data_IF_113591384323
#
_entry.id   IF_113591384323
#
_cell.length_a   1.000
_cell.length_b   1.000
_cell.length_c   1.000
_cell.angle_alpha   90.00
_cell.angle_beta   90.00
_cell.angle_gamma   90.00
#
_symmetry.space_group_name_H-M   'P 1'
#
loop_
_entity.id
_entity.type
_entity.pdbx_description
1 polymer ?
#
# COMPACT_ATOMS: atom_id res chain seq x y z
N UNK A 1 -13.41 -11.46 -1.13
CA UNK A 1 -12.47 -12.10 -0.37
C UNK A 1 -13.61 -11.95 1.10
N UNK A 2 -13.13 -12.93 2.15
CA UNK A 2 -13.70 -13.30 3.62
C UNK A 2 -13.02 -11.97 4.46
N UNK A 3 -14.06 -11.25 5.53
CA UNK A 3 -13.62 -10.39 6.00
C UNK A 3 -12.43 -10.90 7.25
N UNK A 4 -11.51 -10.32 7.27
CA UNK A 4 -10.10 -10.67 8.18
C UNK A 4 -10.86 -9.62 9.57
N UNK A 5 -11.45 -10.42 10.52
CA UNK A 5 -11.81 -9.85 11.63
C UNK A 5 -10.73 -10.11 13.01
N UNK A 6 -10.16 -9.00 13.52
CA UNK A 6 -8.91 -9.19 13.94
C UNK A 6 -9.58 -8.27 15.71
N UNK A 7 -9.07 -9.40 16.61
CA UNK A 7 -9.59 -8.77 18.07
C UNK A 7 -8.22 -7.94 18.92
N UNK A 8 -8.54 -6.75 18.62
CA UNK A 8 -7.46 -6.02 19.18
C UNK A 8 -7.67 -5.86 20.65
N UNK A 9 -6.50 -5.76 21.50
CA UNK A 9 -6.94 -5.05 22.94
C UNK A 9 -7.22 -3.59 22.40
N UNK A 10 -7.07 -2.80 23.20
CA UNK A 10 -7.90 -1.17 23.42
C UNK A 10 -6.65 -0.39 22.92
N UNK A 11 -5.61 -0.71 23.89
CA UNK A 11 -4.06 -0.35 23.81
C UNK A 11 -3.71 -0.38 22.42
N UNK A 12 -3.87 -1.39 21.79
CA UNK A 12 -3.30 -1.85 20.29
C UNK A 12 -3.86 -1.31 19.73
N UNK A 13 -5.47 -1.34 19.42
CA UNK A 13 -6.54 -0.09 18.62
C UNK A 13 -6.11 1.07 18.34
N UNK A 14 -5.51 2.27 19.60
CA UNK A 14 -5.39 2.94 19.86
C UNK A 14 -4.02 3.37 19.41
N UNK A 15 -2.93 2.95 19.62
CA UNK A 15 -1.66 3.41 19.07
C UNK A 15 -1.47 2.97 17.61
N UNK A 16 -2.56 1.80 16.63
CA UNK A 16 -3.22 1.55 15.24
C UNK A 16 -3.71 3.31 14.92
N UNK A 17 -4.43 3.90 15.55
CA UNK A 17 -5.32 4.61 14.98
C UNK A 17 -4.48 6.11 15.16
N UNK A 18 -3.42 6.41 16.30
CA UNK A 18 -2.48 7.15 16.22
C UNK A 18 -1.44 6.86 15.26
N UNK A 19 -0.56 6.15 14.62
CA UNK A 19 0.01 5.70 13.82
C UNK A 19 -0.73 5.89 12.45
N UNK A 20 -2.00 5.49 11.96
CA UNK A 20 -2.96 5.63 10.87
C UNK A 20 -3.03 7.14 10.33
N UNK A 21 -3.05 7.95 11.66
CA UNK A 21 -3.41 9.34 11.54
C UNK A 21 -2.30 10.02 11.07
N UNK A 22 -1.15 9.47 11.81
CA UNK A 22 0.04 10.29 11.04
C UNK A 22 0.78 10.09 9.71
N UNK A 23 0.27 8.39 9.48
CA UNK A 23 -0.12 8.22 7.63
C UNK A 23 -0.93 8.79 7.34
N UNK A 24 -1.81 9.48 7.63
CA UNK A 24 -2.85 10.52 7.05
C UNK A 24 -3.99 9.12 6.24
N UNK A 25 -4.06 8.17 6.96
CA UNK A 25 -5.09 6.79 6.39
C UNK A 25 -5.96 6.58 7.52
N UNK A 26 -7.18 5.43 7.29
CA UNK A 26 -7.61 5.22 8.42
C UNK A 26 -6.88 3.72 9.09
N UNK A 27 -7.29 3.27 10.20
CA UNK A 27 -6.59 2.22 10.90
C UNK A 27 -6.75 0.96 10.41
N UNK A 28 -7.48 0.94 9.91
CA UNK A 28 -7.96 -0.15 9.06
C UNK A 28 -7.02 -0.24 7.45
N UNK A 29 -7.22 0.61 7.48
CA UNK A 29 -5.63 0.81 5.78
C UNK A 29 -4.64 0.42 6.11
N UNK A 30 -3.98 1.15 7.80
CA UNK A 30 -2.82 0.60 7.71
C UNK A 30 -2.82 -0.73 8.08
N UNK A 31 -3.93 -1.07 9.09
CA UNK A 31 -3.56 -2.49 9.31
C UNK A 31 -3.31 -3.65 7.84
N UNK A 32 -4.40 -3.18 7.29
CA UNK A 32 -4.02 -4.07 5.69
C UNK A 32 -2.64 -3.86 5.56
N UNK A 33 -2.45 -2.91 4.90
CA UNK A 33 -1.43 -2.55 4.55
C UNK A 33 0.15 -2.97 5.42
N UNK A 34 -0.37 -3.00 6.40
CA UNK A 34 0.98 -3.96 7.30
C UNK A 34 1.20 -5.31 6.69
N UNK A 35 -0.22 -5.85 7.12
CA UNK A 35 -0.27 -7.59 7.05
C UNK A 35 0.38 -7.78 5.76
N UNK A 36 -0.43 -7.14 5.05
CA UNK A 36 -0.07 -7.31 3.61
C UNK A 36 0.90 -7.46 3.36
N UNK A 37 2.17 -6.08 3.56
CA UNK A 37 3.91 -6.49 3.22
C UNK A 37 4.23 -7.72 4.52
N UNK A 38 3.99 -8.08 5.32
CA UNK A 38 4.10 -9.05 5.85
C UNK A 38 4.16 -10.40 5.42
N UNK A 39 2.78 -10.43 4.72
CA UNK A 39 2.43 -11.97 3.68
C UNK A 39 3.93 -11.69 2.18
N UNK A 40 4.16 -10.84 2.31
CA UNK A 40 5.52 -10.44 0.85
C UNK A 40 3.90 -10.05 -0.03
N UNK A 41 2.96 -9.51 -0.23
CA UNK A 41 2.12 -9.22 -1.44
C UNK A 41 1.72 -7.67 -1.64
N UNK A 42 1.85 -7.03 -2.58
CA UNK A 42 1.54 -5.83 -2.86
C UNK A 42 0.36 -5.45 -2.62
N UNK A 43 0.40 -4.51 -1.39
CA UNK A 43 -0.51 -3.99 -0.89
C UNK A 43 -1.53 -2.82 -1.55
N UNK A 44 -0.77 -2.17 -2.64
CA UNK A 44 -1.32 -0.90 -3.07
C UNK A 44 -1.81 -1.83 -4.53
N UNK A 45 -2.95 -0.73 -4.92
CA UNK A 45 -4.04 -0.97 -6.16
C UNK A 45 -3.86 0.38 -6.85
N UNK A 46 -3.71 0.98 -7.98
CA UNK A 46 -4.31 1.95 -8.12
C UNK A 46 -6.02 2.78 -7.24
N UNK A 47 -6.68 1.89 -7.08
CA UNK A 47 -7.32 2.20 -6.06
C UNK A 47 -7.65 2.25 -4.70
N UNK A 48 -6.75 1.38 -4.27
CA UNK A 48 -6.17 1.94 -3.07
C UNK A 48 -4.70 1.81 -2.97
N UNK A 49 -4.04 3.07 -3.47
CA UNK A 49 -2.53 3.46 -2.98
C UNK A 49 -1.98 3.40 -1.31
N UNK A 50 -0.99 2.61 -1.31
CA UNK A 50 0.11 3.47 -0.51
C UNK A 50 0.22 4.36 0.10
N UNK A 51 0.02 5.54 1.10
CA UNK A 51 0.20 6.52 1.75
C UNK A 51 1.88 6.60 1.84
N UNK A 52 2.32 7.51 1.62
CA UNK A 52 3.94 8.39 1.81
C UNK A 52 4.55 7.70 3.28
N UNK A 53 3.50 8.41 3.97
CA UNK A 53 3.67 7.99 5.78
C UNK A 53 3.91 6.54 5.68
N UNK A 54 3.29 5.96 5.48
CA UNK A 54 3.44 4.39 5.46
C UNK A 54 4.81 4.29 4.60
N UNK A 55 5.27 4.22 4.04
CA UNK A 55 5.79 3.93 2.53
C UNK A 55 7.93 4.97 3.51
N UNK A 56 7.39 6.24 4.27
CA UNK A 56 8.63 6.08 5.00
C UNK A 56 8.84 6.04 6.02
N UNK A 57 8.11 4.68 6.71
CA UNK A 57 8.40 3.82 7.94
C UNK A 57 8.90 2.38 7.51
N UNK A 58 8.54 1.95 6.11
CA UNK A 58 8.40 0.60 5.58
C UNK A 58 9.15 0.71 4.62
N UNK A 59 10.09 1.59 4.10
CA UNK A 59 10.56 1.72 2.48
C UNK A 59 11.56 0.52 1.89
N UNK A 60 11.95 -0.34 3.08
CA UNK A 60 12.99 -1.37 2.29
C UNK A 60 11.91 -2.42 1.90
N UNK A 61 10.47 -2.84 2.98
CA UNK A 61 9.61 -3.55 2.28
C UNK A 61 8.58 -3.26 0.95
N UNK A 62 8.62 -1.73 0.89
CA UNK A 62 7.93 -1.41 0.15
C UNK A 62 8.87 -1.20 -1.45
N UNK A 63 10.48 -1.06 -1.37
CA UNK A 63 11.21 -1.62 -2.58
C UNK A 63 10.92 -2.73 -3.03
N UNK A 64 11.38 -3.67 -2.21
CA UNK A 64 11.33 -4.65 -2.28
C UNK A 64 9.97 -5.45 -3.54
N UNK A 65 8.60 -4.54 -3.02
CA UNK A 65 7.88 -5.02 -3.59
C UNK A 65 7.80 -4.52 -5.21
N UNK A 66 8.00 -3.32 -4.87
CA UNK A 66 8.18 -2.30 -6.38
C UNK A 66 9.65 -2.98 -7.41
N UNK A 67 10.00 -3.77 -6.93
CA UNK A 67 11.45 -4.78 -7.44
C UNK A 67 10.43 -5.82 -8.68
N UNK A 68 9.36 -6.28 -8.01
CA UNK A 68 8.83 -7.21 -8.51
C UNK A 68 7.57 -6.46 -9.64
N UNK A 69 6.77 -5.37 -9.21
CA UNK A 69 5.41 -4.77 -9.39
C UNK A 69 5.61 -3.51 -9.01
N UNK A 70 4.66 -2.86 -9.90
CA UNK A 70 4.28 -1.18 -9.51
C UNK A 70 3.41 -1.22 -8.32
N UNK A 71 4.77 0.07 -7.77
CA UNK A 71 3.23 0.07 -6.06
C UNK A 71 3.15 1.53 -6.43
N UNK A 72 1.50 1.67 -6.10
CA UNK A 72 0.79 2.63 -6.29
C UNK A 72 0.80 3.64 -5.12
N UNK A 73 0.84 5.11 -4.99
CA UNK A 73 1.59 5.80 -3.80
C UNK A 73 0.62 7.12 -3.58
N UNK A 74 0.04 7.46 -2.63
CA UNK A 74 -0.47 8.64 -2.41
C UNK A 74 0.07 9.66 -1.18
N UNK A 75 0.38 10.64 -1.45
CA UNK A 75 0.56 11.96 -0.40
C UNK A 75 -0.75 12.62 0.22
N UNK A 76 -0.28 13.15 1.22
CA UNK A 76 -1.00 14.28 2.41
C UNK A 76 -2.49 15.02 1.51
N UNK A 77 -2.05 15.27 0.22
CA UNK A 77 -2.78 16.17 -0.79
C UNK A 77 -3.24 15.31 -1.69
N UNK A 78 -3.60 13.92 -1.91
CA UNK A 78 -4.34 12.76 -2.48
C UNK A 78 -2.95 12.83 -3.87
N UNK A 79 -2.44 13.80 -4.32
CA UNK A 79 -1.55 13.56 -5.43
C UNK A 79 -0.79 12.05 -5.61
N UNK A 80 -1.23 11.35 -6.62
CA UNK A 80 -0.75 9.53 -6.82
C UNK A 80 0.35 9.67 -7.69
N UNK A 81 1.00 8.86 -6.98
CA UNK A 81 2.72 8.51 -7.42
C UNK A 81 2.50 7.22 -8.15
N UNK A 82 3.73 6.23 -8.69
CA UNK A 82 3.95 4.72 -9.24
C UNK A 82 4.95 4.94 -8.98
N UNK A 83 5.73 3.82 -8.45
CA UNK A 83 6.84 3.75 -7.73
C UNK A 83 7.15 2.35 -8.76
N UNK A 84 7.86 2.45 -9.34
CA UNK A 84 8.33 1.34 -10.54
C UNK A 84 9.85 1.11 -10.68
N UNK A 85 10.52 -0.06 -10.41
CA UNK A 85 11.87 -0.61 -10.66
C UNK A 85 12.46 0.23 -11.72
N UNK A 86 13.98 0.45 -12.32
CA UNK A 86 14.28 1.07 -13.35
C UNK A 86 14.65 0.03 -13.73
N UNK A 87 14.47 -1.37 -13.74
CA UNK A 87 14.48 -2.32 -15.05
C UNK A 87 12.80 -2.34 -15.12
N UNK A 88 11.90 -2.18 -14.95
CA UNK A 88 10.19 -2.57 -15.47
C UNK A 88 10.32 -1.55 -16.19
N UNK A 89 10.37 -2.25 -17.59
CA UNK A 89 9.62 -2.03 -18.70
C UNK A 89 8.34 -1.60 -18.52
N UNK A 90 7.74 -0.13 -18.84
CA UNK A 90 6.48 0.29 -18.47
C UNK A 90 5.02 0.31 -19.40
N UNK A 91 5.80 -0.18 -20.89
CA UNK A 91 4.65 -0.71 -22.10
C UNK A 91 4.20 -2.04 -21.18
N UNK A 92 4.61 -2.62 -19.95
CA UNK A 92 3.91 -3.91 -19.57
C UNK A 92 2.35 -3.70 -18.58
N UNK A 93 2.64 -1.92 -17.98
CA UNK A 93 1.06 -1.44 -17.65
C UNK A 93 0.12 -1.05 -19.00
N UNK A 94 0.10 -1.65 -20.47
CA UNK A 94 -0.89 -1.38 -21.13
C UNK A 94 -2.02 -2.45 -21.20
N UNK A 95 -3.51 -2.23 -20.78
CA UNK A 95 -4.51 -3.07 -20.66
C UNK A 95 -4.44 -3.29 -22.38
N UNK A 96 -4.41 -4.59 -22.40
CA UNK A 96 -5.11 -5.21 -23.11
C UNK A 96 -6.38 -4.80 -23.95
N UNK A 97 -6.28 -4.19 -24.87
CA UNK A 97 -7.37 -3.26 -25.81
C UNK A 97 -7.84 -4.52 -26.69
N UNK A 98 -8.35 -5.21 -25.80
CA UNK A 98 -9.16 -6.47 -26.20
C UNK A 98 -10.02 -5.56 -27.26
N UNK A 99 -10.75 -4.81 -28.22
CA UNK A 99 -11.10 -4.53 -29.39
C UNK A 99 -11.61 -5.98 -29.92
N UNK A 100 -12.98 -6.16 -30.45
CA UNK A 100 -13.65 -7.06 -30.38
C UNK A 100 -14.89 -6.89 -30.39
#
# INVERSE_FOLDING_TARGET
MPDLILNLSHDLFGRLCELARDDGVSAETLARQTITLKVGCNPSSGENPISTGFLRRHADDVLAIADREPVYLKDSEDRKFVLVSSDYDPRLLSPASSEG
#
